data_IF_941937252173
#
_entry.id   IF_941937252173
#
_cell.length_a   1.000
_cell.length_b   1.000
_cell.length_c   1.000
_cell.angle_alpha   90.00
_cell.angle_beta   90.00
_cell.angle_gamma   90.00
#
_symmetry.space_group_name_H-M   'P 1'
#
loop_
_entity.id
_entity.type
_entity.pdbx_description
1 polymer ?
#
# COMPACT_ATOMS: atom_id res chain seq x y z
N UNK A 1 -30.14 -28.04 -23.46
CA UNK A 1 -29.40 -27.40 -22.67
C UNK A 1 -28.18 -27.56 -23.52
N UNK A 2 -27.26 -26.40 -23.66
CA UNK A 2 -26.16 -26.28 -24.38
C UNK A 2 -25.72 -24.99 -23.37
N UNK A 3 -24.14 -25.49 -23.36
CA UNK A 3 -23.73 -24.74 -22.03
C UNK A 3 -23.66 -22.94 -22.50
N UNK A 4 -23.30 -22.12 -21.80
CA UNK A 4 -23.13 -20.84 -22.17
C UNK A 4 -21.29 -20.94 -21.64
N UNK A 5 -20.65 -20.90 -22.82
CA UNK A 5 -19.05 -20.84 -22.67
C UNK A 5 -18.73 -19.33 -22.40
N UNK A 6 -18.48 -18.85 -20.49
CA UNK A 6 -17.79 -17.64 -19.83
C UNK A 6 -16.77 -18.18 -20.24
N UNK A 7 -15.82 -17.46 -21.31
CA UNK A 7 -14.56 -17.47 -21.51
C UNK A 7 -13.54 -17.09 -20.42
N UNK A 8 -12.87 -17.69 -20.06
CA UNK A 8 -11.61 -17.34 -18.88
C UNK A 8 -11.41 -16.04 -18.57
N UNK A 9 -11.78 -15.30 -19.42
CA UNK A 9 -11.22 -13.59 -19.38
C UNK A 9 -11.68 -12.37 -18.88
N UNK A 10 -13.47 -12.58 -18.45
CA UNK A 10 -14.07 -11.48 -18.01
C UNK A 10 -14.33 -11.12 -16.80
N UNK A 11 -12.75 -11.29 -15.71
CA UNK A 11 -12.93 -11.20 -14.70
C UNK A 11 -11.48 -10.27 -14.45
N UNK A 12 -11.68 -8.79 -14.70
CA UNK A 12 -10.44 -8.18 -14.47
C UNK A 12 -8.62 -8.02 -14.67
N UNK A 13 -8.60 -7.86 -15.83
CA UNK A 13 -7.23 -7.56 -15.96
C UNK A 13 -6.55 -6.36 -15.11
N UNK A 14 -6.49 -6.43 -13.26
CA UNK A 14 -5.81 -5.12 -13.20
C UNK A 14 -4.24 -5.24 -14.24
N UNK A 15 -3.99 -4.41 -14.64
CA UNK A 15 -3.10 -3.99 -15.07
C UNK A 15 -2.16 -3.28 -13.96
N UNK A 16 -1.18 -3.81 -14.32
CA UNK A 16 0.15 -3.73 -13.07
C UNK A 16 0.77 -2.25 -13.21
N UNK A 17 0.15 -1.37 -12.96
CA UNK A 17 0.76 0.17 -12.86
C UNK A 17 2.31 0.08 -12.53
N UNK A 18 3.21 0.03 -13.77
CA UNK A 18 4.93 0.57 -13.27
C UNK A 18 4.94 1.82 -12.31
N UNK A 19 5.31 0.96 -10.87
CA UNK A 19 5.33 2.25 -10.15
C UNK A 19 6.75 2.41 -9.82
N UNK A 20 7.40 3.39 -9.27
CA UNK A 20 8.83 3.03 -8.88
C UNK A 20 8.71 3.75 -7.66
N UNK A 21 8.51 2.71 -6.54
CA UNK A 21 9.09 3.53 -5.32
C UNK A 21 9.70 4.08 -4.82
N UNK A 22 9.64 5.30 -4.00
CA UNK A 22 11.09 6.00 -3.18
C UNK A 22 11.17 5.69 -1.72
N UNK A 23 12.59 4.95 -0.54
CA UNK A 23 12.29 5.30 0.57
C UNK A 23 12.10 6.21 0.89
N UNK A 24 11.34 6.91 1.93
CA UNK A 24 11.27 8.29 2.55
C UNK A 24 11.01 7.77 4.28
N UNK A 25 11.99 6.49 4.64
CA UNK A 25 12.05 6.29 5.84
C UNK A 25 12.47 4.99 5.99
N UNK A 26 13.60 5.21 7.39
CA UNK A 26 14.13 3.18 7.30
C UNK A 26 14.47 3.51 8.70
N UNK A 27 14.70 2.02 9.52
CA UNK A 27 14.76 1.65 10.89
C UNK A 27 13.75 1.86 11.64
N UNK A 28 12.44 1.62 10.77
CA UNK A 28 10.95 1.51 11.98
C UNK A 28 11.36 0.31 12.52
N UNK A 29 10.64 -0.16 13.42
CA UNK A 29 10.25 -1.18 14.26
C UNK A 29 8.84 -1.68 13.52
N UNK A 30 8.70 -2.02 12.94
CA UNK A 30 6.79 -2.76 12.55
C UNK A 30 6.51 -1.77 12.74
N UNK A 31 6.42 -0.77 11.33
CA UNK A 31 5.40 0.31 11.56
C UNK A 31 3.34 -0.12 10.89
N UNK A 32 2.82 0.42 11.65
CA UNK A 32 1.24 0.34 11.89
C UNK A 32 0.24 1.38 10.83
N UNK A 33 0.90 2.52 11.30
CA UNK A 33 -0.04 3.59 10.71
C UNK A 33 0.51 4.77 10.14
N UNK A 34 -0.09 5.46 9.25
CA UNK A 34 0.77 6.36 8.75
C UNK A 34 -0.03 7.42 8.78
N UNK A 35 0.29 9.23 9.26
CA UNK A 35 -0.91 10.11 8.66
C UNK A 35 0.18 11.13 8.01
N UNK A 36 0.04 11.97 7.18
CA UNK A 36 0.69 12.73 6.21
C UNK A 36 0.11 13.95 7.00
N UNK A 37 1.19 15.13 7.51
CA UNK A 37 0.97 16.33 7.75
C UNK A 37 1.32 17.20 6.52
N UNK A 38 0.40 18.64 7.65
CA UNK A 38 0.17 19.49 6.04
C UNK A 38 1.31 20.27 5.80
N UNK A 39 2.85 19.99 6.21
CA UNK A 39 4.06 20.21 5.78
C UNK A 39 5.13 19.30 5.64
N UNK A 40 4.13 18.21 5.04
CA UNK A 40 4.79 17.11 4.00
C UNK A 40 5.58 15.97 4.94
N UNK A 41 5.83 16.48 6.13
CA UNK A 41 6.11 15.30 6.99
C UNK A 41 5.35 13.83 7.43
N UNK A 42 5.60 12.76 8.23
CA UNK A 42 4.70 11.80 8.40
C UNK A 42 4.16 11.65 9.88
N UNK A 43 3.54 11.78 10.60
CA UNK A 43 2.97 10.85 12.08
C UNK A 43 3.37 8.82 11.29
N UNK A 44 4.37 8.28 11.88
CA UNK A 44 4.29 7.04 12.36
C UNK A 44 3.95 6.04 13.46
N UNK A 45 3.13 5.51 13.37
CA UNK A 45 2.59 4.54 14.58
C UNK A 45 4.10 3.32 14.54
N UNK A 46 4.77 2.93 15.39
CA UNK A 46 4.83 1.14 15.84
C UNK A 46 4.82 0.42 16.52
N UNK A 47 4.62 -0.94 15.98
CA UNK A 47 4.04 -1.89 17.25
C UNK A 47 4.91 -1.73 18.78
N UNK A 48 5.96 -1.37 18.48
CA UNK A 48 6.59 -0.95 20.43
C UNK A 48 6.08 -0.24 21.41
N UNK A 49 4.86 0.76 20.56
CA UNK A 49 4.25 1.54 21.07
C UNK A 49 5.12 2.90 21.02
N UNK A 50 5.07 3.33 19.93
CA UNK A 50 6.09 4.63 19.84
C UNK A 50 5.50 4.85 18.49
N UNK A 51 5.97 6.60 18.92
CA UNK A 51 5.15 7.44 17.48
C UNK A 51 6.08 8.13 17.37
N UNK A 52 6.65 8.29 15.89
CA UNK A 52 7.81 9.26 14.80
C UNK A 52 7.32 10.22 14.65
N UNK A 53 8.22 11.08 14.18
CA UNK A 53 7.57 12.53 13.00
C UNK A 53 9.16 12.08 12.10
N UNK A 54 9.07 11.66 11.13
CA UNK A 54 9.51 11.58 9.95
C UNK A 54 9.53 12.56 9.02
#
# INVERSE_FOLDING_TARGET
>A
MGIFAVGPGLLHGAEHLAVTPVTVATGLQHPWAVAFLPDGRFLVTERPGRLRVV
#
